data_IF_793948771731
#
_entry.id   IF_793948771731
#
_cell.length_a   1.000
_cell.length_b   1.000
_cell.length_c   1.000
_cell.angle_alpha   90.00
_cell.angle_beta   90.00
_cell.angle_gamma   90.00
#
_symmetry.space_group_name_H-M   'P 1'
#
loop_
_entity.id
_entity.type
_entity.pdbx_description
1 polymer ?
#
# COMPACT_ATOMS: atom_id res chain seq x y z
N UNK A 1 2.32 7.43 8.36
CA UNK A 1 2.01 8.52 7.84
C UNK A 1 1.11 8.92 8.52
N UNK A 2 -0.29 8.45 9.04
CA UNK A 2 -1.06 9.03 10.09
C UNK A 2 -0.18 9.12 11.53
N UNK A 3 0.45 8.22 11.97
CA UNK A 3 1.25 8.76 13.08
C UNK A 3 1.98 9.87 12.86
N UNK A 4 2.84 9.76 12.04
CA UNK A 4 3.84 11.03 11.90
C UNK A 4 3.18 12.54 11.61
N UNK A 5 2.12 12.26 11.22
CA UNK A 5 1.52 13.46 11.09
C UNK A 5 1.13 14.04 12.19
N UNK A 6 0.37 13.12 13.44
CA UNK A 6 0.12 13.35 14.75
C UNK A 6 0.58 13.56 15.57
N UNK A 7 1.70 13.17 15.26
CA UNK A 7 3.22 13.78 16.00
C UNK A 7 3.84 14.84 15.45
N UNK A 8 4.34 15.58 14.34
CA UNK A 8 4.48 16.74 13.95
C UNK A 8 3.26 17.70 14.20
N UNK A 9 1.78 17.69 14.81
CA UNK A 9 0.76 18.09 15.00
C UNK A 9 1.33 18.28 16.72
N UNK A 10 1.95 17.64 17.61
CA UNK A 10 2.46 17.71 18.32
C UNK A 10 1.30 17.02 19.56
N UNK A 11 0.41 15.76 19.10
CA UNK A 11 -0.26 15.27 19.32
C UNK A 11 -0.22 13.66 20.34
N UNK A 12 1.13 13.36 19.79
CA UNK A 12 2.42 12.40 20.77
C UNK A 12 1.41 11.18 20.71
N UNK A 13 0.85 10.64 19.83
CA UNK A 13 -0.20 9.03 19.58
C UNK A 13 0.39 7.91 20.32
N UNK A 14 -0.19 6.95 20.95
CA UNK A 14 0.23 5.85 21.07
C UNK A 14 -0.15 4.93 19.99
N UNK A 15 0.99 4.21 19.25
CA UNK A 15 0.35 3.40 17.35
C UNK A 15 1.17 2.06 17.84
N UNK A 16 0.36 1.41 16.77
CA UNK A 16 0.67 -0.09 17.29
C UNK A 16 -0.11 -0.27 15.16
N UNK A 17 1.35 -1.13 14.40
CA UNK A 17 1.48 -1.02 13.43
C UNK A 17 2.41 -2.48 12.81
N UNK A 18 1.32 -3.19 12.01
CA UNK A 18 2.24 -4.45 11.38
C UNK A 18 3.80 -4.40 10.83
N UNK A 19 3.71 -3.65 10.42
CA UNK A 19 5.16 -3.51 10.31
C UNK A 19 6.13 -2.04 11.45
N UNK A 20 7.39 -2.49 11.42
CA UNK A 20 8.46 -1.71 11.63
C UNK A 20 8.59 -0.11 11.32
N UNK A 21 7.85 0.89 11.83
CA UNK A 21 8.30 1.94 11.70
C UNK A 21 9.49 2.56 12.06
N UNK A 22 10.30 3.26 11.07
CA UNK A 22 11.58 3.53 10.52
C UNK A 22 12.12 4.92 11.68
N UNK A 23 11.18 5.72 11.66
CA UNK A 23 11.30 6.65 12.31
C UNK A 23 11.59 6.18 14.35
N UNK A 24 10.85 5.00 14.34
CA UNK A 24 10.35 4.59 16.09
C UNK A 24 11.26 3.50 16.07
N UNK A 25 12.04 2.83 15.03
CA UNK A 25 12.60 1.53 15.26
C UNK A 25 11.91 0.14 15.75
N UNK A 26 10.28 0.68 16.08
CA UNK A 26 9.69 -0.24 16.39
C UNK A 26 8.09 -0.41 15.55
N UNK A 27 7.27 -1.29 15.98
CA UNK A 27 5.87 -1.37 15.33
C UNK A 27 5.05 -0.90 16.59
N UNK A 28 5.75 -0.78 17.61
CA UNK A 28 4.78 0.25 18.73
C UNK A 28 4.72 0.90 19.61
N UNK A 29 4.99 1.73 19.87
CA UNK A 29 5.64 2.96 20.98
C UNK A 29 4.09 3.74 21.42
N UNK A 30 4.06 3.79 22.64
CA UNK A 30 3.35 4.21 23.84
C UNK A 30 3.70 5.90 23.88
N UNK A 31 2.49 6.17 23.43
CA UNK A 31 2.61 7.95 23.21
C UNK A 31 2.09 8.61 24.76
N UNK A 32 1.94 9.76 24.86
CA UNK A 32 1.60 10.36 25.81
C UNK A 32 0.03 11.65 25.71
N UNK A 33 -0.05 11.45 24.11
CA UNK A 33 -1.24 12.15 23.97
C UNK A 33 -2.33 11.21 24.02
N UNK A 34 -3.59 11.71 24.10
CA UNK A 34 -5.03 10.90 23.88
C UNK A 34 -5.57 9.82 22.84
N UNK A 35 -4.34 10.12 21.71
CA UNK A 35 -5.01 9.43 20.32
C UNK A 35 -3.88 8.32 20.25
N UNK A 36 -4.72 7.18 20.09
CA UNK A 36 -3.81 6.23 19.63
C UNK A 36 -4.20 5.83 17.58
N UNK A 37 -3.10 5.27 17.36
CA UNK A 37 -3.04 4.88 15.83
C UNK A 37 -2.83 3.46 15.75
N UNK A 38 -3.83 2.72 15.12
CA UNK A 38 -3.74 1.46 15.15
C UNK A 38 -4.00 0.79 13.66
N UNK A 39 -3.04 0.21 13.05
CA UNK A 39 -3.27 -0.96 12.31
C UNK A 39 -4.32 -1.70 11.98
N UNK A 40 -5.67 -1.50 11.73
CA UNK A 40 -6.28 -2.73 11.37
C UNK A 40 -6.17 -3.60 10.55
N UNK A 41 -6.84 -5.49 10.78
CA UNK A 41 -6.37 -6.09 9.97
C UNK A 41 -7.48 -6.79 9.69
N UNK A 42 -8.18 -7.17 8.59
CA UNK A 42 -9.35 -7.43 7.73
C UNK A 42 -9.37 -9.29 8.02
N UNK A 43 -7.78 -9.74 8.07
CA UNK A 43 -7.85 -11.40 7.90
C UNK A 43 -8.72 -11.95 8.82
N UNK A 44 -9.26 -11.60 9.81
CA UNK A 44 -9.44 -12.39 10.42
C UNK A 44 -11.12 -11.78 11.44
N UNK A 45 -11.36 -10.55 10.58
CA UNK A 45 -12.68 -9.57 11.25
C UNK A 45 -12.46 -9.06 12.69
N UNK A 46 -11.14 -9.62 13.65
CA UNK A 46 -11.12 -8.78 14.47
C UNK A 46 -10.67 -7.28 14.40
N UNK A 47 -10.95 -6.31 13.55
CA UNK A 47 -10.63 -5.02 13.25
C UNK A 47 -12.38 -4.43 13.24
N UNK A 48 -13.39 -5.22 12.91
CA UNK A 48 -15.15 -4.45 13.65
C UNK A 48 -15.34 -5.05 15.03
N UNK A 49 -14.18 -5.35 15.95
CA UNK A 49 -13.99 -5.29 17.20
C UNK A 49 -13.30 -3.67 17.88
N UNK A 50 -12.43 -2.93 17.19
CA UNK A 50 -12.13 -1.98 17.38
C UNK A 50 -12.75 -0.86 17.92
N UNK A 51 -12.70 0.21 19.07
CA UNK A 51 -13.66 1.14 18.95
C UNK A 51 -13.14 2.28 18.28
N UNK A 52 -13.55 2.37 17.07
CA UNK A 52 -12.78 3.12 16.40
C UNK A 52 -13.27 4.84 16.27
N UNK A 53 -12.96 5.63 16.49
CA UNK A 53 -13.53 7.56 16.45
C UNK A 53 -13.38 7.39 15.33
N UNK A 54 -11.82 7.44 14.75
CA UNK A 54 -11.32 7.47 13.46
C UNK A 54 -11.25 6.64 12.57
N UNK A 55 -12.31 5.88 11.46
CA UNK A 55 -11.69 4.56 10.66
C UNK A 55 -11.19 5.15 9.32
N UNK A 56 -10.18 4.34 8.90
CA UNK A 56 -9.60 4.67 7.01
C UNK A 56 -9.76 3.76 6.28
N UNK A 57 -10.58 3.52 5.60
CA UNK A 57 -10.94 2.55 4.31
C UNK A 57 -9.84 2.96 2.73
N UNK A 58 -9.08 2.10 2.47
CA UNK A 58 -8.14 2.81 1.85
C UNK A 58 -8.69 1.87 -0.02
N UNK A 59 -9.02 0.40 0.51
CA UNK A 59 -9.17 -0.15 -0.79
C UNK A 59 -10.01 -1.46 -0.36
N UNK A 60 -11.18 -2.24 -0.64
CA UNK A 60 -11.84 -3.51 -0.59
C UNK A 60 -11.28 -4.42 -1.63
N UNK A 61 -10.36 -5.55 -1.68
CA UNK A 61 -9.47 -6.41 -2.24
C UNK A 61 -10.22 -7.71 -2.09
N UNK A 62 -10.58 -9.26 -3.01
CA UNK A 62 -11.26 -9.98 -2.77
C UNK A 62 -9.70 -11.00 -2.05
N UNK A 63 -9.62 -10.44 -0.48
CA UNK A 63 -8.57 -11.02 0.21
C UNK A 63 -9.03 -11.71 0.84
N UNK A 64 -8.29 -12.56 2.21
CA UNK A 64 -9.22 -13.74 2.92
C UNK A 64 -10.18 -14.35 2.79
N UNK A 65 -10.62 -14.75 1.51
CA UNK A 65 -12.05 -15.42 1.70
C UNK A 65 -11.85 -16.60 2.28
N UNK A 66 -10.75 -17.23 2.75
CA UNK A 66 -10.68 -18.82 3.72
C UNK A 66 -11.65 -17.91 4.84
N UNK A 67 -10.79 -16.97 5.50
CA UNK A 67 -11.65 -16.67 6.71
C UNK A 67 -13.50 -16.23 6.14
N UNK A 68 -13.75 -14.99 5.02
CA UNK A 68 -14.40 -14.56 4.81
C UNK A 68 -15.73 -15.68 4.42
N UNK A 69 -15.58 -16.79 3.51
CA UNK A 69 -15.88 -17.46 2.41
C UNK A 69 -16.69 -17.06 1.44
N UNK A 70 -16.45 -15.38 1.00
CA UNK A 70 -17.23 -14.81 -0.35
C UNK A 70 -16.83 -13.58 -0.23
N UNK A 71 -16.53 -12.91 -0.75
CA UNK A 71 -16.29 -11.59 -1.53
C UNK A 71 -17.63 -10.28 -0.61
N UNK A 72 -18.75 -11.02 -0.89
CA UNK A 72 -20.05 -9.80 -0.42
C UNK A 72 -19.98 -10.06 2.03
N UNK A 73 -19.44 -11.12 1.83
CA UNK A 73 -19.01 -11.10 3.57
C UNK A 73 -17.95 -9.96 3.89
N UNK A 74 -17.01 -10.35 2.86
CA UNK A 74 -15.46 -9.03 3.18
C UNK A 74 -16.82 -7.69 2.79
N UNK A 75 -16.93 -7.40 2.18
CA UNK A 75 -18.05 -6.34 1.66
C UNK A 75 -18.93 -5.80 3.08
N UNK A 76 -19.33 -6.89 3.89
CA UNK A 76 -20.42 -6.28 4.54
C UNK A 76 -19.50 -6.10 5.69
N UNK A 77 -18.59 -6.96 6.34
CA UNK A 77 -16.88 -6.51 6.77
C UNK A 77 -17.05 -5.22 7.05
N UNK A 78 -16.34 -4.62 6.12
CA UNK A 78 -16.19 -3.33 5.96
C UNK A 78 -17.73 -2.18 6.25
N UNK A 79 -18.39 -2.53 5.75
CA UNK A 79 -19.40 -1.97 6.44
C UNK A 79 -19.84 -1.53 7.57
N UNK A 80 -19.60 -2.91 7.62
CA UNK A 80 -19.80 -3.20 9.98
C UNK A 80 -19.03 -2.21 10.52
N UNK A 81 -17.61 -1.93 10.20
CA UNK A 81 -16.38 -1.50 10.61
C UNK A 81 -17.12 0.15 10.47
N UNK A 82 -17.49 0.71 9.45
CA UNK A 82 -17.61 2.16 8.89
C UNK A 82 -18.99 2.08 10.06
N UNK A 83 -19.61 1.67 10.00
CA UNK A 83 -21.21 1.66 10.53
C UNK A 83 -21.12 1.78 12.12
N UNK A 84 -19.52 1.06 12.63
CA UNK A 84 -19.03 0.67 14.34
C UNK A 84 -19.20 1.68 14.72
N UNK A 85 -18.65 2.94 14.34
CA UNK A 85 -18.21 4.17 14.83
C UNK A 85 -19.08 5.00 15.38
N UNK A 86 -18.52 5.87 16.37
CA UNK A 86 -19.82 6.55 17.22
C UNK A 86 -20.48 7.48 16.36
N UNK A 87 -21.17 8.27 16.60
CA UNK A 87 -22.33 9.29 15.74
C UNK A 87 -21.22 10.27 16.06
N UNK A 88 -20.37 10.48 16.46
CA UNK A 88 -19.54 11.94 16.65
C UNK A 88 -18.39 11.77 15.73
N UNK A 89 -17.88 10.35 15.22
CA UNK A 89 -16.73 9.78 15.03
C UNK A 89 -17.17 9.95 13.29
N UNK A 90 -16.13 9.94 12.50
CA UNK A 90 -15.53 10.14 10.90
C UNK A 90 -14.69 9.23 10.62
N UNK A 91 -15.49 8.58 9.37
CA UNK A 91 -14.71 7.50 8.05
C UNK A 91 -14.27 8.53 7.34
N UNK A 92 -12.78 7.68 7.05
CA UNK A 92 -11.87 8.59 5.77
C UNK A 92 -11.79 7.12 4.58
N UNK A 93 -12.65 7.83 3.39
CA UNK A 93 -12.92 6.54 2.55
C UNK A 93 -12.45 7.05 1.41
N UNK A 94 -11.06 6.05 0.56
CA UNK A 94 -11.04 6.64 -0.70
C UNK A 94 -11.19 6.22 -1.81
N UNK A 95 -12.23 7.02 -2.66
CA UNK A 95 -13.03 6.84 -3.47
C UNK A 95 -12.45 6.82 -4.81
N UNK A 96 -11.47 6.02 -4.54
CA UNK A 96 -10.72 5.64 -6.19
C UNK A 96 -10.81 4.40 -6.72
N UNK A 97 -11.37 3.53 -5.30
CA UNK A 97 -12.14 2.40 -5.41
C UNK A 97 -13.18 2.16 -5.56
N UNK A 98 -13.64 1.51 -6.73
CA UNK A 98 -15.06 1.10 -6.77
C UNK A 98 -15.91 0.54 -5.68
N UNK A 99 -15.13 -0.40 -4.96
CA UNK A 99 -15.70 -1.09 -3.89
C UNK A 99 -16.03 0.07 -2.70
N UNK A 100 -14.83 0.80 -2.36
CA UNK A 100 -14.53 1.85 -1.46
C UNK A 100 -15.63 2.82 -1.66
N UNK A 101 -16.57 3.49 -2.98
CA UNK A 101 -17.24 4.23 -3.41
C UNK A 101 -18.84 3.33 -3.27
N UNK A 102 -18.79 2.17 -3.45
CA UNK A 102 -20.03 1.50 -3.07
C UNK A 102 -20.96 1.34 -1.67
N UNK A 103 -19.57 1.29 -0.81
CA UNK A 103 -19.57 1.21 0.38
C UNK A 103 -19.84 2.79 0.82
N UNK A 104 -19.11 4.04 0.43
CA UNK A 104 -19.54 5.49 0.99
C UNK A 104 -21.36 5.25 0.12
N UNK A 105 -21.97 5.10 -0.60
CA UNK A 105 -23.30 4.71 -1.19
C UNK A 105 -24.41 3.88 -0.04
N UNK A 106 -23.64 3.22 0.52
CA UNK A 106 -24.27 2.18 1.46
C UNK A 106 -24.57 3.15 2.86
N UNK A 107 -23.29 4.00 3.72
CA UNK A 107 -23.58 4.82 4.62
C UNK A 107 -24.09 5.71 5.19
N UNK A 108 -25.50 5.80 5.11
CA UNK A 108 -26.32 7.13 5.49
C UNK A 108 -26.11 7.88 6.85
N UNK A 109 -26.02 7.11 8.09
CA UNK A 109 -25.96 7.58 9.36
C UNK A 109 -24.89 7.89 10.07
N UNK A 110 -23.59 8.25 9.40
CA UNK A 110 -22.55 8.18 9.56
C UNK A 110 -21.47 9.74 8.60
N UNK A 111 -20.83 10.16 9.41
CA UNK A 111 -19.85 11.12 8.84
C UNK A 111 -18.86 10.80 8.17
N UNK A 112 -18.72 10.84 6.74
CA UNK A 112 -17.81 10.24 5.57
C UNK A 112 -16.77 11.52 5.23
N UNK A 113 -16.03 11.62 5.20
CA UNK A 113 -14.89 12.56 4.47
C UNK A 113 -14.23 11.61 3.51
N UNK A 114 -14.07 11.89 2.15
CA UNK A 114 -13.62 11.20 0.80
C UNK A 114 -12.49 11.76 0.60
N UNK A 115 -11.50 10.50 0.21
CA UNK A 115 -10.27 11.39 -0.25
C UNK A 115 -9.91 10.43 -1.62
N UNK A 116 -8.85 10.97 -2.61
CA UNK A 116 -8.43 10.14 -3.76
C UNK A 116 -8.18 11.30 -4.86
N UNK A 117 -7.75 11.08 -5.73
CA UNK A 117 -7.53 11.61 -7.24
C UNK A 117 -8.80 11.95 -7.79
N UNK A 118 -9.80 11.38 -7.30
CA UNK A 118 -11.19 11.44 -8.18
C UNK A 118 -11.43 13.17 -8.08
N UNK A 119 -12.39 13.84 -8.86
CA UNK A 119 -13.05 15.15 -8.91
C UNK A 119 -13.48 15.31 -7.89
N UNK A 120 -14.49 14.28 -7.51
CA UNK A 120 -15.47 14.07 -6.58
C UNK A 120 -14.92 13.92 -4.85
N UNK A 121 -13.78 13.52 -4.82
CA UNK A 121 -13.28 13.83 -3.47
C UNK A 121 -13.07 14.97 -3.03
N UNK A 122 -13.39 14.95 -1.31
CA UNK A 122 -13.25 16.00 -0.17
C UNK A 122 -12.03 16.24 0.08
N UNK A 123 -10.84 15.29 0.17
CA UNK A 123 -9.55 15.67 -0.21
C UNK A 123 -8.87 15.35 -1.36
N UNK A 124 -8.52 16.00 -2.19
CA UNK A 124 -7.98 15.51 -3.32
C UNK A 124 -7.35 15.92 -3.90
N UNK A 125 -5.47 15.19 -4.67
CA UNK A 125 -4.50 15.00 -5.17
C UNK A 125 -4.77 14.97 -6.54
N UNK A 126 -3.83 16.78 -6.38
CA UNK A 126 -3.59 17.26 -7.64
C UNK A 126 -2.06 17.71 -8.73
N UNK A 127 -2.00 17.91 -9.57
CA UNK A 127 -0.39 18.50 -10.09
C UNK A 127 0.38 17.30 -9.42
N UNK A 128 0.39 16.51 -9.53
CA UNK A 128 1.18 15.22 -8.61
C UNK A 128 2.46 15.22 -9.97
N UNK A 129 3.36 15.05 -9.20
CA UNK A 129 4.93 14.70 -10.43
C UNK A 129 5.75 14.09 -9.12
N UNK A 130 6.85 12.89 -10.48
CA UNK A 130 7.81 12.35 -9.32
C UNK A 130 9.03 12.55 -9.87
N UNK A 131 9.69 13.01 -8.83
CA UNK A 131 11.12 13.65 -9.10
C UNK A 131 12.22 13.12 -8.18
N UNK A 132 13.21 12.10 -8.40
CA UNK A 132 14.06 11.60 -7.68
C UNK A 132 13.82 10.33 -6.45
N UNK A 133 12.66 9.63 -6.69
CA UNK A 133 11.94 9.22 -5.34
C UNK A 133 10.80 9.73 -4.57
N UNK A 134 10.80 11.15 -4.91
CA UNK A 134 10.09 12.03 -4.02
C UNK A 134 8.67 12.10 -4.89
N UNK A 135 7.04 12.01 -4.41
CA UNK A 135 6.42 12.40 -4.76
C UNK A 135 6.12 14.14 -4.77
N UNK A 136 5.93 14.95 -5.59
CA UNK A 136 5.70 16.44 -5.35
C UNK A 136 3.79 16.46 -5.95
N UNK A 137 3.01 17.03 -4.74
CA UNK A 137 1.46 17.46 -5.23
C UNK A 137 0.81 18.54 -4.50
N UNK A 138 0.01 18.93 -4.89
CA UNK A 138 -1.25 19.92 -4.30
C UNK A 138 -2.45 19.06 -3.46
N UNK A 139 -2.94 18.93 -2.38
CA UNK A 139 -3.91 18.61 -2.32
C UNK A 139 -5.15 19.66 -1.77
N UNK A 140 -6.59 19.70 -2.53
CA UNK A 140 -7.36 21.08 -2.42
C UNK A 140 -8.27 20.39 -1.76
N UNK A 141 -8.93 20.86 -0.47
CA UNK A 141 -10.00 20.73 0.77
C UNK A 141 -10.89 21.46 0.49
N UNK A 142 -11.94 20.72 -0.18
CA UNK A 142 -12.93 20.81 -0.70
C UNK A 142 -14.00 21.61 -0.07
N UNK A 143 -14.11 20.91 1.68
CA UNK A 143 -15.14 21.73 2.23
C UNK A 143 -14.40 23.23 2.84
N UNK A 144 -12.96 22.89 3.17
CA UNK A 144 -12.47 24.53 3.52
C UNK A 144 -12.08 25.39 2.41
N UNK A 145 -12.48 25.33 1.06
CA UNK A 145 -11.96 25.70 -0.09
C UNK A 145 -10.87 26.28 -0.61
N UNK A 146 -9.64 25.29 0.07
CA UNK A 146 -7.92 26.27 0.04
C UNK A 146 -7.20 24.92 -0.45
N UNK A 147 -6.32 25.05 -0.73
CA UNK A 147 -5.58 23.93 -1.34
C UNK A 147 -3.86 24.05 -0.47
N UNK A 148 -3.70 23.11 -0.34
CA UNK A 148 -2.73 22.93 0.37
C UNK A 148 -1.45 22.45 -0.89
N UNK A 149 -0.55 23.28 -1.19
CA UNK A 149 0.42 23.62 -2.07
C UNK A 149 1.91 23.06 -1.91
N UNK A 150 2.69 22.33 -2.95
CA UNK A 150 3.66 22.23 -2.51
C UNK A 150 4.41 21.11 -1.49
N UNK A 151 3.43 20.22 -1.52
CA UNK A 151 3.54 18.74 -0.31
C UNK A 151 4.50 17.96 -1.21
N UNK A 152 5.60 17.46 -0.51
CA UNK A 152 6.70 16.41 -0.88
C UNK A 152 6.80 15.28 0.34
N UNK A 153 6.70 14.23 -0.40
CA UNK A 153 6.23 12.57 0.20
C UNK A 153 7.38 11.79 -0.36
N UNK A 154 8.52 11.62 0.52
CA UNK A 154 9.58 10.71 0.30
C UNK A 154 9.66 9.45 -0.24
N UNK A 155 8.52 9.07 -0.83
CA UNK A 155 8.01 7.54 -1.46
C UNK A 155 7.60 7.80 -2.71
N UNK A 156 8.07 7.08 -3.80
CA UNK A 156 7.53 6.51 -4.88
C UNK A 156 6.12 6.13 -5.21
N UNK A 157 5.45 6.50 -5.97
CA UNK A 157 4.02 5.76 -6.63
C UNK A 157 2.60 6.03 -5.84
N UNK A 158 1.92 6.25 -6.65
CA UNK A 158 0.67 6.77 -6.73
C UNK A 158 -0.41 6.30 -5.52
N UNK A 159 -0.13 5.05 -5.04
CA UNK A 159 -0.79 4.21 -3.73
C UNK A 159 -0.38 5.32 -2.42
N UNK A 160 1.05 5.47 -2.79
CA UNK A 160 1.50 6.20 -1.36
C UNK A 160 0.74 7.49 -1.08
N UNK A 161 1.00 8.34 -2.86
CA UNK A 161 0.20 9.74 -2.41
C UNK A 161 -0.92 9.50 -1.59
N UNK A 162 -2.06 8.49 -2.58
CA UNK A 162 -3.53 8.13 -1.65
C UNK A 162 -3.35 7.59 -0.49
N UNK A 163 -2.50 7.23 -0.22
CA UNK A 163 -2.54 7.29 1.85
C UNK A 163 -2.24 7.82 2.65
N UNK A 164 -1.18 9.13 1.85
CA UNK A 164 -0.98 10.00 2.19
C UNK A 164 -2.12 11.33 2.41
N UNK A 165 -3.26 11.13 1.81
CA UNK A 165 -4.83 11.96 1.27
C UNK A 165 -5.38 11.69 2.74
N UNK A 166 -4.97 10.44 2.97
CA UNK A 166 -6.01 9.61 4.22
C UNK A 166 -5.07 10.19 5.66
N UNK A 167 -4.26 10.37 5.74
CA UNK A 167 -2.95 11.18 6.61
C UNK A 167 -3.03 12.55 6.88
N UNK A 168 -3.32 13.17 5.78
CA UNK A 168 -3.61 14.80 5.77
C UNK A 168 -5.44 15.05 5.80
N UNK A 169 -6.43 14.09 5.58
CA UNK A 169 -7.74 14.32 6.19
C UNK A 169 -7.76 14.18 7.37
N UNK A 170 -7.29 13.22 7.74
CA UNK A 170 -7.30 13.40 9.89
C UNK A 170 -6.68 14.18 9.92
N UNK A 171 -5.11 14.66 9.84
CA UNK A 171 -4.57 15.90 10.28
C UNK A 171 -5.41 17.11 10.41
N UNK A 172 -6.49 17.53 8.93
CA UNK A 172 -6.92 18.86 8.98
C UNK A 172 -8.39 18.38 9.82
N UNK A 173 -9.14 17.02 10.21
CA UNK A 173 -10.16 17.35 10.93
C UNK A 173 -9.55 17.15 12.21
N UNK A 174 -8.23 16.85 12.91
CA UNK A 174 -7.94 17.37 13.81
C UNK A 174 -7.06 18.72 14.16
N UNK A 175 -7.03 19.69 13.27
CA UNK A 175 -6.67 20.64 13.07
C UNK A 175 -5.63 21.39 13.75
N UNK A 176 -4.72 20.26 13.07
CA UNK A 176 -3.26 20.30 12.57
C UNK A 176 -2.99 21.38 11.74
N UNK A 177 -1.94 22.59 11.96
CA UNK A 177 -1.88 23.51 10.58
C UNK A 177 -1.00 23.03 9.57
N UNK A 178 -1.09 23.60 8.41
CA UNK A 178 -0.56 23.13 7.20
C UNK A 178 0.98 23.08 7.53
N UNK A 179 1.55 23.85 8.07
CA UNK A 179 3.10 24.00 8.04
C UNK A 179 3.83 22.96 8.71
N UNK A 180 2.49 22.24 9.89
CA UNK A 180 3.54 20.98 10.64
C UNK A 180 2.94 20.16 9.62
N UNK A 181 1.48 19.82 8.73
CA UNK A 181 1.73 18.69 7.69
C UNK A 181 2.78 18.76 7.05
N UNK A 182 3.05 19.52 5.80
CA UNK A 182 4.12 19.74 5.21
C UNK A 182 4.89 19.35 5.85
N UNK A 183 5.81 19.89 6.68
CA UNK A 183 7.30 19.54 7.38
C UNK A 183 7.09 18.09 7.44
N UNK A 184 6.10 17.06 8.04
CA UNK A 184 6.10 16.10 8.90
C UNK A 184 5.68 15.43 8.06
N UNK A 185 5.23 15.08 6.52
CA UNK A 185 5.27 14.63 5.27
C UNK A 185 6.26 14.41 4.21
N UNK A 186 7.06 15.54 4.66
CA UNK A 186 8.56 15.70 3.93
C UNK A 186 9.63 14.46 4.70
N UNK A 187 9.13 14.49 5.90
CA UNK A 187 10.05 13.85 6.91
C UNK A 187 9.78 12.75 6.94
N UNK A 188 8.80 12.37 6.57
CA UNK A 188 8.42 10.57 6.47
C UNK A 188 9.43 9.90 6.28
N UNK A 189 9.98 8.71 6.91
CA UNK A 189 11.01 7.76 6.77
C UNK A 189 10.46 6.05 5.92
N UNK A 190 9.31 6.16 5.91
CA UNK A 190 8.77 4.95 5.90
C UNK A 190 9.06 4.04 6.37
N UNK A 191 8.19 2.97 6.65
CA UNK A 191 8.00 1.63 7.16
C UNK A 191 9.39 0.78 6.56
N UNK A 192 9.72 -0.33 7.08
CA UNK A 192 10.24 -1.37 7.14
C UNK A 192 9.30 -2.11 5.38
N UNK A 193 10.32 -2.54 4.44
CA UNK A 193 9.34 -3.73 3.64
C UNK A 193 8.22 -3.03 3.02
N UNK A 194 8.22 -1.36 2.68
CA UNK A 194 7.29 -0.74 1.87
C UNK A 194 8.50 0.35 1.47
N UNK A 195 8.58 -0.35 -0.56
CA UNK A 195 9.64 0.27 -1.32
C UNK A 195 10.80 0.67 -0.16
N UNK A 196 11.45 0.00 0.36
CA UNK A 196 12.65 -0.20 1.04
C UNK A 196 13.93 -0.42 0.29
N UNK A 197 14.48 0.88 0.40
CA UNK A 197 16.21 0.73 -0.31
C UNK A 197 16.96 0.23 0.55
N UNK A 198 17.48 -1.23 0.49
CA UNK A 198 18.36 -2.14 1.24
C UNK A 198 19.68 -2.07 0.91
N UNK A 199 19.69 -1.54 -0.43
CA UNK A 199 21.37 -1.39 -0.93
C UNK A 199 21.51 -0.72 -2.74
N UNK A 200 22.58 -0.43 -2.41
CA UNK A 200 23.17 -0.29 -4.03
C UNK A 200 24.23 -0.28 -4.43
N UNK A 201 24.00 -1.43 -5.49
CA UNK A 201 25.31 -1.94 -6.00
C UNK A 201 25.87 -1.43 -7.08
N UNK A 202 27.02 -0.72 -7.53
CA UNK A 202 27.43 -0.43 -9.05
C UNK A 202 26.35 0.85 -9.61
N UNK A 203 26.00 0.96 -8.80
CA UNK A 203 24.43 2.31 -9.80
C UNK A 203 23.35 1.13 -9.36
N UNK A 204 22.72 -0.18 -9.29
CA UNK A 204 21.98 -0.93 -9.44
C UNK A 204 21.27 -0.48 -7.54
N UNK A 205 19.86 -0.15 -7.71
CA UNK A 205 19.04 0.11 -6.53
C UNK A 205 18.74 -1.72 -6.21
N UNK A 206 18.99 -1.63 -5.25
CA UNK A 206 17.93 -2.87 -4.82
C UNK A 206 16.80 -2.19 -3.66
N UNK A 207 15.76 -2.76 -3.82
CA UNK A 207 14.13 -2.59 -2.97
C UNK A 207 13.85 -3.78 -2.72
N UNK A 208 13.40 -3.78 -1.18
CA UNK A 208 12.84 -4.60 -0.69
C UNK A 208 11.46 -4.33 0.05
N UNK A 209 10.00 -4.79 -1.12
CA UNK A 209 8.93 -4.78 -0.56
C UNK A 209 8.06 -5.89 0.09
N UNK A 210 7.14 -5.84 0.94
CA UNK A 210 6.12 -6.76 1.02
C UNK A 210 4.97 -7.22 0.52
N UNK A 211 5.01 -6.09 -0.78
CA UNK A 211 3.90 -6.81 -1.71
C UNK A 211 4.03 -8.10 -2.23
N UNK A 212 2.69 -8.90 -2.08
CA UNK A 212 2.33 -10.49 -2.18
C UNK A 212 0.81 -10.32 -2.73
N UNK A 213 -0.11 -9.53 -2.14
CA UNK A 213 -1.09 -9.30 -3.59
C UNK A 213 -0.69 -8.79 -5.41
N UNK A 214 -1.42 -9.40 -6.67
CA UNK A 214 -1.00 -8.67 -7.34
C UNK A 214 -1.25 -7.33 -7.17
N UNK A 215 -2.54 -6.66 -7.01
CA UNK A 215 -2.62 -5.39 -6.89
C UNK A 215 -1.42 -4.21 -6.54
N UNK A 216 -0.99 -4.98 -5.34
CA UNK A 216 0.27 -4.34 -4.71
C UNK A 216 1.75 -4.81 -5.34
N UNK A 217 2.01 -5.68 -6.18
CA UNK A 217 2.88 -6.12 -6.85
C UNK A 217 2.76 -5.05 -7.99
N UNK A 218 2.04 -4.91 -8.63
CA UNK A 218 1.52 -3.48 -9.82
C UNK A 218 2.10 -2.09 -9.41
N UNK A 219 1.42 -1.93 -8.04
CA UNK A 219 1.57 -0.58 -7.85
C UNK A 219 3.12 -0.07 -7.29
N UNK A 220 3.48 -1.33 -6.60
CA UNK A 220 5.00 -1.10 -6.38
C UNK A 220 6.13 -1.47 -7.32
N UNK A 221 5.91 -1.89 -8.31
CA UNK A 221 6.60 -1.81 -10.12
C UNK A 221 6.37 -0.79 -11.06
N UNK A 222 5.07 -0.36 -10.92
CA UNK A 222 4.40 1.03 -11.65
C UNK A 222 5.50 2.32 -10.40
N UNK A 223 5.57 2.28 -8.99
CA UNK A 223 6.48 2.84 -8.57
C UNK A 223 7.75 2.80 -8.71
N UNK A 224 8.38 1.54 -9.00
CA UNK A 224 9.97 1.48 -9.33
C UNK A 224 10.37 2.10 -10.98
N UNK A 225 9.26 2.24 -11.74
CA UNK A 225 9.31 1.84 -12.85
C UNK A 225 9.31 3.85 -12.98
N UNK A 226 9.08 4.77 -12.19
CA UNK A 226 8.76 5.95 -11.96
C UNK A 226 10.40 6.84 -11.46
N UNK A 227 11.05 5.67 -11.09
CA UNK A 227 12.43 5.67 -10.05
C UNK A 227 13.72 5.92 -10.67
N UNK A 228 13.44 4.90 -11.69
CA UNK A 228 14.53 4.33 -13.06
C UNK A 228 14.29 4.76 -14.19
N UNK A 229 15.22 5.39 -15.19
CA UNK A 229 15.15 5.11 -16.91
C UNK A 229 15.72 3.74 -17.10
N UNK A 230 16.28 3.07 -16.56
CA UNK A 230 16.58 1.67 -16.45
C UNK A 230 16.16 0.48 -16.51
N UNK A 231 16.47 -0.57 -16.40
CA UNK A 231 14.91 -2.02 -16.26
C UNK A 231 14.84 -2.36 -14.62
N UNK A 232 13.90 -2.44 -14.69
CA UNK A 232 13.01 -3.63 -13.33
C UNK A 232 13.13 -4.66 -13.61
N UNK A 233 14.03 -5.23 -12.57
CA UNK A 233 14.01 -6.91 -12.33
C UNK A 233 13.21 -6.89 -11.11
N UNK A 234 12.08 -7.84 -10.93
CA UNK A 234 10.97 -8.32 -10.28
C UNK A 234 11.50 -9.85 -9.67
N UNK A 235 11.91 -10.03 -8.48
CA UNK A 235 12.14 -11.04 -7.95
C UNK A 235 10.68 -11.20 -6.88
N UNK A 236 10.12 -11.97 -7.23
CA UNK A 236 8.74 -12.70 -6.54
C UNK A 236 9.08 -14.65 -6.12
N UNK A 237 8.64 -14.08 -4.81
CA UNK A 237 8.31 -15.32 -4.25
C UNK A 237 6.76 -15.72 -3.74
N UNK A 238 6.01 -16.42 -4.47
CA UNK A 238 4.59 -16.50 -4.00
C UNK A 238 4.54 -16.55 -2.36
N UNK A 239 3.49 -16.25 -1.90
CA UNK A 239 2.97 -16.48 -0.65
C UNK A 239 1.34 -17.31 -0.53
N UNK A 240 1.53 -18.35 0.00
CA UNK A 240 0.59 -19.44 -0.01
C UNK A 240 0.25 -19.72 -1.47
N UNK A 241 -0.34 -21.21 -1.34
CA UNK A 241 -0.76 -21.47 -2.96
C UNK A 241 -2.03 -21.05 -2.80
N UNK A 242 -3.09 -21.23 -1.70
CA UNK A 242 -4.18 -20.60 -1.92
C UNK A 242 -4.50 -19.18 -3.12
N UNK A 243 -3.72 -18.55 -2.35
CA UNK A 243 -3.72 -16.96 -3.13
C UNK A 243 -2.95 -17.32 -4.08
N UNK A 244 -2.17 -18.16 -4.64
CA UNK A 244 -1.17 -17.85 -5.94
C UNK A 244 -2.73 -19.04 -6.94
N UNK A 245 -3.90 -19.42 -5.97
CA UNK A 245 -4.48 -20.31 -7.35
C UNK A 245 -5.68 -19.37 -7.67
N UNK A 246 -6.42 -18.51 -6.15
CA UNK A 246 -7.12 -18.03 -6.66
C UNK A 246 -7.51 -16.85 -7.58
N UNK A 247 -5.92 -16.06 -6.94
CA UNK A 247 -5.72 -14.90 -7.92
C UNK A 247 -4.62 -15.32 -8.98
N UNK A 248 -4.58 -16.46 -9.45
CA UNK A 248 -3.91 -16.97 -10.76
C UNK A 248 -3.60 -16.09 -12.01
N UNK A 249 -4.75 -15.60 -12.84
CA UNK A 249 -4.50 -14.68 -14.03
C UNK A 249 -4.34 -13.30 -13.42
N UNK A 250 -4.45 -12.79 -12.26
CA UNK A 250 -4.07 -11.73 -11.74
C UNK A 250 -2.18 -11.07 -11.42
N UNK A 251 -1.97 -12.82 -10.69
CA UNK A 251 -0.89 -12.69 -11.02
C UNK A 251 0.02 -12.54 -12.32
N UNK A 252 -0.44 -13.37 -13.37
CA UNK A 252 0.10 -13.53 -14.47
C UNK A 252 0.29 -11.83 -15.56
N UNK A 253 -0.74 -10.77 -14.86
CA UNK A 253 -0.78 -9.40 -15.49
C UNK A 253 -0.12 -8.72 -14.41
N UNK A 254 0.06 -8.90 -13.26
CA UNK A 254 0.59 -7.70 -12.57
C UNK A 254 2.34 -7.67 -12.49
N UNK A 255 2.96 -8.14 -13.90
CA UNK A 255 4.40 -8.01 -13.82
C UNK A 255 4.47 -7.06 -14.69
N UNK A 256 3.25 -6.16 -15.96
CA UNK A 256 3.48 -5.83 -16.56
C UNK A 256 4.61 -4.60 -16.96
N UNK A 257 5.17 -4.00 -15.28
CA UNK A 257 5.96 -3.00 -15.34
C UNK A 257 7.86 -3.32 -15.57
N UNK A 258 7.65 -4.45 -14.46
CA UNK A 258 8.80 -5.48 -15.35
C UNK A 258 9.52 -6.05 -16.49
N UNK A 259 11.16 -5.81 -16.81
CA UNK A 259 11.14 -5.81 -17.74
C UNK A 259 12.12 -7.36 -17.75
N UNK A 260 12.26 -8.12 -16.31
CA UNK A 260 12.49 -8.85 -16.44
C UNK A 260 11.73 -9.66 -14.55
N UNK A 261 11.57 -10.87 -14.64
CA UNK A 261 10.76 -11.77 -13.70
C UNK A 261 11.59 -12.73 -13.15
N UNK A 262 11.89 -12.98 -12.40
CA UNK A 262 12.25 -14.23 -11.01
C UNK A 262 11.56 -14.45 -10.16
N UNK A 263 10.94 -15.91 -10.56
CA UNK A 263 9.59 -16.25 -9.92
C UNK A 263 10.85 -17.93 -8.87
N UNK A 264 10.26 -17.45 -7.66
CA UNK A 264 11.15 -18.26 -6.56
C UNK A 264 9.87 -19.31 -6.46
N UNK A 265 10.39 -20.68 -5.67
CA UNK A 265 9.58 -21.11 -5.46
C UNK A 265 7.84 -21.19 -4.40
N UNK A 266 6.91 -21.67 -4.04
CA UNK A 266 5.82 -21.09 -3.30
C UNK A 266 6.47 -21.49 -2.14
N UNK A 267 6.28 -20.36 -1.18
CA UNK A 267 6.33 -20.24 0.29
C UNK A 267 4.54 -20.66 0.89
N UNK A 268 4.91 -21.67 1.03
CA UNK A 268 4.06 -22.75 1.64
C UNK A 268 2.27 -22.15 2.65
N UNK A 269 3.02 -21.41 4.09
CA UNK A 269 2.83 -20.93 5.37
C UNK A 269 2.18 -21.99 5.43
N UNK A 270 2.35 -23.12 5.61
CA UNK A 270 1.62 -24.51 6.21
C UNK A 270 0.80 -25.31 5.37
N UNK A 271 0.45 -24.61 4.33
CA UNK A 271 -0.84 -25.27 3.55
C UNK A 271 0.15 -26.36 2.55
N UNK A 272 -0.70 -27.08 2.06
CA UNK A 272 -0.12 -28.24 1.13
C UNK A 272 -0.34 -27.74 -0.52
N UNK A 273 0.49 -28.22 -1.13
CA UNK A 273 0.62 -27.99 -2.54
C UNK A 273 -0.82 -27.93 -3.58
N UNK A 274 -1.05 -26.95 -4.13
CA UNK A 274 -2.44 -27.60 -5.12
C UNK A 274 -1.91 -27.35 -6.60
N UNK A 275 -2.74 -28.64 -7.19
CA UNK A 275 -2.46 -28.76 -8.73
C UNK A 275 -2.54 -27.03 -9.44
N UNK A 276 -1.63 -26.65 -10.23
CA UNK A 276 -1.87 -25.48 -11.43
C UNK A 276 -1.15 -24.65 -10.51
N UNK A 277 -0.64 -24.74 -9.02
CA UNK A 277 -0.36 -23.20 -8.48
C UNK A 277 1.10 -23.45 -8.14
N UNK A 278 1.93 -23.75 -8.94
CA UNK A 278 3.63 -24.04 -8.16
C UNK A 278 3.91 -22.70 -9.07
N UNK A 279 5.54 -22.73 -8.82
CA UNK A 279 6.47 -21.99 -9.20
C UNK A 279 6.48 -22.01 -11.42
N UNK A 280 6.35 -23.17 -11.61
CA UNK A 280 6.67 -23.90 -12.79
C UNK A 280 5.19 -23.10 -13.17
N UNK A 281 3.99 -23.43 -12.60
CA UNK A 281 2.66 -23.33 -13.04
C UNK A 281 2.72 -21.45 -13.45
N UNK A 282 2.63 -20.58 -12.49
CA UNK A 282 2.80 -19.39 -13.11
C UNK A 282 3.97 -18.74 -13.99
N UNK A 283 5.22 -19.31 -14.19
CA UNK A 283 6.09 -19.03 -15.10
C UNK A 283 5.71 -19.47 -16.10
N UNK A 284 4.47 -20.54 -16.40
CA UNK A 284 4.33 -20.82 -17.49
C UNK A 284 2.51 -19.85 -17.97
N UNK A 285 1.87 -19.57 -17.22
CA UNK A 285 0.65 -18.24 -16.73
C UNK A 285 1.62 -17.35 -17.44
N UNK A 286 2.75 -16.72 -16.84
CA UNK A 286 3.20 -15.44 -17.39
C UNK A 286 4.07 -15.71 -18.86
N UNK A 287 4.15 -16.01 -18.92
CA UNK A 287 4.91 -16.82 -20.75
C UNK A 287 3.34 -17.36 -21.88
N UNK A 288 2.38 -17.47 -21.63
CA UNK A 288 1.00 -17.13 -22.13
C UNK A 288 0.64 -15.87 -22.35
N UNK A 289 0.86 -14.86 -21.18
CA UNK A 289 0.49 -13.64 -21.12
C UNK A 289 1.39 -12.57 -21.82
N UNK A 290 2.25 -13.34 -22.36
CA UNK A 290 3.25 -12.29 -23.15
C UNK A 290 4.58 -12.14 -22.42
N UNK A 291 4.83 -12.45 -21.17
CA UNK A 291 5.84 -11.98 -20.74
C UNK A 291 7.17 -12.70 -21.29
N UNK A 292 8.15 -11.79 -22.06
CA UNK A 292 9.35 -12.55 -22.31
C UNK A 292 10.60 -13.07 -21.73
N UNK A 293 10.43 -12.49 -20.39
CA UNK A 293 11.56 -12.76 -19.63
C UNK A 293 11.42 -13.02 -18.27
N UNK A 294 10.85 -14.46 -18.11
CA UNK A 294 10.60 -15.01 -17.28
C UNK A 294 11.97 -15.78 -16.71
N UNK A 295 11.87 -16.24 -15.51
CA UNK A 295 12.86 -17.14 -15.31
C UNK A 295 12.65 -17.54 -14.00
N UNK A 296 12.67 -19.14 -13.05
CA UNK A 296 12.77 -19.95 -12.20
C UNK A 296 14.24 -19.32 -11.67
N UNK A 297 13.92 -18.79 -9.94
CA UNK A 297 14.83 -18.41 -9.06
C UNK A 297 15.11 -19.57 -8.28
N UNK A 298 15.33 -20.38 -8.52
CA UNK A 298 15.71 -21.68 -7.32
C UNK A 298 16.70 -21.55 -6.36
N UNK A 299 17.79 -20.50 -6.31
CA UNK A 299 18.28 -20.65 -5.28
C UNK A 299 19.70 -19.02 -5.38
N UNK A 300 20.50 -18.81 -4.48
CA UNK A 300 21.10 -17.85 -4.69
C UNK A 300 21.73 -17.47 -5.76
N UNK A 301 22.73 -18.70 -6.34
CA UNK A 301 23.25 -18.24 -7.37
C UNK A 301 22.99 -17.98 -8.62
N UNK A 302 21.44 -18.36 -8.83
CA UNK A 302 20.86 -18.32 -10.00
C UNK A 302 20.67 -16.81 -10.07
N UNK A 303 20.48 -16.17 -8.68
CA UNK A 303 20.19 -14.72 -8.80
C UNK A 303 20.79 -13.94 -9.17
N UNK A 304 22.45 -13.99 -8.30
CA UNK A 304 23.22 -13.77 -8.61
C UNK A 304 23.82 -13.51 -9.72
N UNK A 305 23.35 -15.04 -10.61
CA UNK A 305 24.20 -15.24 -12.01
C UNK A 305 23.27 -14.48 -12.85
N UNK A 306 21.51 -14.21 -13.00
CA UNK A 306 21.05 -13.02 -13.15
C UNK A 306 20.97 -11.95 -13.11
N UNK A 307 21.49 -11.15 -12.59
CA UNK A 307 22.04 -9.63 -11.83
C UNK A 307 23.55 -9.53 -12.46
N UNK A 308 24.16 -10.23 -12.43
CA UNK A 308 25.57 -10.11 -13.27
C UNK A 308 25.35 -9.91 -14.83
N UNK A 309 24.78 -10.71 -14.89
CA UNK A 309 24.40 -10.99 -16.62
C UNK A 309 23.57 -10.25 -17.07
N UNK A 310 22.61 -9.38 -16.50
CA UNK A 310 21.64 -8.53 -17.47
C UNK A 310 21.41 -7.46 -16.42
N UNK A 311 21.68 -7.06 -15.09
CA UNK A 311 21.34 -5.89 -14.76
C UNK A 311 23.14 -5.04 -15.03
N UNK A 312 22.65 -3.40 -14.85
CA UNK A 312 23.63 -2.08 -15.54
C UNK A 312 23.39 -1.34 -13.99
N UNK A 313 24.17 -0.31 -14.21
CA UNK A 313 24.13 1.04 -13.54
C UNK A 313 23.01 1.85 -13.95
N UNK A 314 21.98 2.28 -13.29
CA UNK A 314 20.60 3.06 -13.42
C UNK A 314 19.40 1.73 -13.91
N UNK A 315 19.86 0.29 -13.35
CA UNK A 315 18.52 -0.30 -12.82
C UNK A 315 18.11 -0.73 -11.39
N UNK A 316 16.71 -1.62 -11.09
CA UNK A 316 16.29 -1.64 -10.11
C UNK A 316 16.14 -3.25 -10.12
#
# INVERSE_FOLDING_TARGET
LVATLLDGGGLDPTVINGGVIHAYGSNARLGQGDWMVVEADESDGTFNRLPATLAVVTNIDPEHLDHWGDFEKLRQGFFEFVSNIPFYGVAFCCTDHPEVQALVGKVADRRIITYGFNAQADVRAINLDFKDGVACFDVVLRKKGITLSRLELPMPGKHNVSNSLAAIAIAQHLEINEKSIKKSLSLFKGVNRRFTQVAELNGIKIIDDYGHHPVEISAVLSAARQTVNGKVFAIHQPHRYTRLNSLFEDFCSCFNEADFVGIMEVYPAGEAPIVGASQSDLINGLVRHGHRNVLPIDNEDDLESLIRQKAKSGDI
#
